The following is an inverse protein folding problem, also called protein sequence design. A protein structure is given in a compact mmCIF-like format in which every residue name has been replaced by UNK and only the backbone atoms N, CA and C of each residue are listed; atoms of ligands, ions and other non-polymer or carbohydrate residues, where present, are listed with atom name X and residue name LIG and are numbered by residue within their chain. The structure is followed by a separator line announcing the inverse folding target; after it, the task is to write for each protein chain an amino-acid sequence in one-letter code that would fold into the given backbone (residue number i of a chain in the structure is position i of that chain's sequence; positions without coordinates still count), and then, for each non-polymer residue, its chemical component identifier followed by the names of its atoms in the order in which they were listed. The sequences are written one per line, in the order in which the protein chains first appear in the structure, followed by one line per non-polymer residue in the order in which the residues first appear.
data_IF_226090055810
#
_entry.id   IF_226090055810
#
_cell.length_a   1.000
_cell.length_b   1.000
_cell.length_c   1.000
_cell.angle_alpha   90.00
_cell.angle_beta   90.00
_cell.angle_gamma   90.00
#
_symmetry.space_group_name_H-M   'P 1'
#
loop_
_entity.id
_entity.type
_entity.pdbx_description
1 polymer ?
#
# COMPACT_ATOMS: atom_id res chain seq x y z
N UNK A 1 11.07 -13.07 -16.36
CA UNK A 1 11.96 -13.27 -15.87
C UNK A 1 11.71 -14.90 -15.23
N UNK A 2 12.79 -15.87 -15.14
CA UNK A 2 12.75 -17.08 -15.01
C UNK A 2 13.40 -17.21 -13.89
N UNK A 3 12.91 -18.09 -12.76
CA UNK A 3 13.72 -18.83 -11.85
C UNK A 3 14.80 -19.74 -12.43
N UNK A 4 16.36 -19.68 -11.65
CA UNK A 4 17.30 -20.47 -12.32
C UNK A 4 17.27 -21.73 -12.10
N UNK A 5 17.68 -22.56 -12.84
CA UNK A 5 18.01 -24.25 -12.82
C UNK A 5 18.44 -24.54 -11.61
N UNK A 6 18.90 -24.03 -10.66
CA UNK A 6 19.82 -24.17 -9.44
C UNK A 6 18.78 -23.86 -8.29
N UNK A 7 17.92 -22.73 -8.64
CA UNK A 7 16.86 -22.97 -7.35
C UNK A 7 16.43 -23.65 -6.54
N UNK A 8 16.01 -23.63 -5.12
CA UNK A 8 15.19 -24.49 -4.39
C UNK A 8 14.15 -24.01 -4.16
N UNK A 9 13.28 -24.97 -3.60
CA UNK A 9 11.76 -24.23 -3.96
C UNK A 9 11.17 -22.90 -3.45
N UNK A 10 12.36 -23.24 -2.35
CA UNK A 10 12.23 -22.04 -1.53
C UNK A 10 12.30 -20.42 -2.19
N UNK A 11 13.14 -20.71 -2.47
CA UNK A 11 13.90 -19.81 -3.97
C UNK A 11 13.32 -19.43 -4.68
N UNK A 12 12.62 -20.15 -5.65
CA UNK A 12 11.25 -20.06 -6.60
C UNK A 12 10.48 -19.66 -5.81
N UNK A 13 10.04 -19.69 -4.92
CA UNK A 13 8.44 -18.84 -3.87
C UNK A 13 9.13 -17.66 -3.68
N UNK A 14 10.24 -17.27 -3.26
CA UNK A 14 10.58 -15.91 -3.10
C UNK A 14 10.60 -15.18 -4.42
N UNK A 15 11.35 -16.06 -5.69
CA UNK A 15 11.50 -15.28 -6.88
C UNK A 15 10.18 -14.79 -6.76
N UNK A 16 9.04 -15.25 -7.05
CA UNK A 16 7.58 -15.50 -7.19
C UNK A 16 7.15 -14.51 -6.90
N UNK A 17 7.33 -14.20 -5.30
CA UNK A 17 6.86 -13.46 -4.86
C UNK A 17 7.27 -11.91 -5.01
N UNK A 18 8.88 -11.89 -5.07
CA UNK A 18 9.41 -10.43 -5.78
C UNK A 18 8.97 -9.87 -7.14
N UNK A 19 8.70 -11.11 -7.91
CA UNK A 19 7.97 -10.58 -8.84
C UNK A 19 6.52 -10.02 -9.24
N UNK A 20 5.46 -10.57 -8.27
CA UNK A 20 4.10 -9.84 -7.87
C UNK A 20 4.79 -8.46 -7.72
N UNK A 21 5.72 -8.24 -6.15
CA UNK A 21 5.61 -7.29 -5.69
C UNK A 21 6.32 -6.19 -6.87
N UNK A 22 6.90 -6.34 -7.97
CA UNK A 22 7.71 -5.77 -8.75
C UNK A 22 6.38 -5.19 -10.11
N UNK A 23 5.27 -6.16 -10.42
CA UNK A 23 4.17 -6.17 -11.29
C UNK A 23 3.13 -5.41 -10.82
N UNK A 24 2.77 -5.24 -9.39
CA UNK A 24 1.86 -4.64 -8.70
C UNK A 24 1.98 -3.94 -7.60
N UNK A 25 2.80 -4.22 -7.06
CA UNK A 25 2.57 -3.39 -5.96
C UNK A 25 3.91 -2.07 -5.55
N UNK A 26 4.71 -2.69 -6.27
CA UNK A 26 5.90 -1.84 -6.64
C UNK A 26 5.32 -0.30 -7.46
N UNK A 27 4.66 -0.84 -8.62
CA UNK A 27 3.95 0.31 -9.67
C UNK A 27 3.18 1.00 -9.10
N UNK A 28 2.08 0.50 -7.60
CA UNK A 28 1.23 1.42 -7.27
C UNK A 28 1.59 2.49 -6.72
N UNK A 29 2.70 1.91 -5.76
CA UNK A 29 3.59 2.88 -4.96
C UNK A 29 4.26 4.33 -5.76
N UNK A 30 4.80 3.69 -7.25
CA UNK A 30 5.56 4.43 -7.43
C UNK A 30 5.01 5.73 -8.39
N UNK A 31 3.56 5.13 -9.24
CA UNK A 31 2.51 5.90 -9.68
C UNK A 31 1.94 6.91 -8.72
N UNK A 32 1.58 6.08 -7.51
CA UNK A 32 0.66 7.31 -6.68
C UNK A 32 1.45 8.15 -5.80
N UNK A 33 3.01 7.57 -5.88
CA UNK A 33 3.98 8.64 -5.22
C UNK A 33 4.31 10.20 -6.28
N UNK A 34 4.40 9.64 -7.28
CA UNK A 34 4.77 10.50 -8.63
C UNK A 34 3.72 11.63 -9.08
N UNK A 35 2.47 10.95 -9.02
CA UNK A 35 1.48 11.81 -9.16
C UNK A 35 1.39 12.81 -7.79
N UNK A 36 0.94 11.99 -6.90
CA UNK A 36 0.87 12.93 -5.15
C UNK A 36 1.74 13.94 -5.34
N UNK A 37 3.23 13.84 -5.25
CA UNK A 37 4.24 14.94 -4.95
C UNK A 37 4.16 15.87 -6.26
N UNK A 38 4.16 15.46 -7.30
CA UNK A 38 4.04 16.32 -8.95
C UNK A 38 2.92 17.39 -8.40
N UNK A 39 1.77 16.89 -8.09
CA UNK A 39 0.90 17.76 -8.20
C UNK A 39 0.70 18.67 -7.16
N UNK A 40 2.39 19.01 -5.88
CA UNK A 40 2.22 19.99 -5.36
C UNK A 40 4.31 20.52 -5.69
N UNK A 41 4.39 20.31 -7.29
CA UNK A 41 5.70 20.55 -7.62
C UNK A 41 6.45 19.87 -7.03
N UNK A 42 6.61 18.51 -6.44
CA UNK A 42 7.72 18.06 -6.21
C UNK A 42 8.55 16.78 -6.55
N UNK A 43 9.36 16.54 -7.32
CA UNK A 43 9.77 15.83 -7.82
C UNK A 43 10.55 14.90 -6.53
N UNK A 44 10.01 13.53 -6.73
CA UNK A 44 10.68 12.33 -6.04
C UNK A 44 11.16 11.46 -6.54
N UNK A 45 12.45 11.03 -6.17
CA UNK A 45 13.63 9.63 -7.16
C UNK A 45 14.04 9.21 -6.31
N UNK A 46 13.83 7.92 -6.56
CA UNK A 46 13.79 6.47 -5.93
C UNK A 46 14.47 5.45 -6.70
N UNK A 47 15.89 5.56 -5.75
CA UNK A 47 17.35 5.42 -6.22
C UNK A 47 17.23 3.37 -6.19
N UNK A 48 16.63 2.93 -5.27
CA UNK A 48 16.16 1.41 -5.26
C UNK A 48 15.51 1.08 -6.43
N UNK A 49 14.66 2.15 -6.92
CA UNK A 49 13.83 0.99 -8.15
C UNK A 49 14.76 1.51 -9.56
N UNK A 50 15.76 2.30 -9.58
CA UNK A 50 16.64 1.62 -10.73
C UNK A 50 16.29 0.44 -11.34
N UNK A 51 15.95 0.40 -12.38
CA UNK A 51 16.11 -1.16 -13.37
C UNK A 51 17.55 -2.12 -13.06
N UNK A 52 18.46 -1.27 -13.33
CA UNK A 52 20.24 -1.84 -13.17
C UNK A 52 20.10 -2.59 -11.84
N UNK A 53 19.97 -1.80 -10.46
CA UNK A 53 20.11 -2.35 -9.49
C UNK A 53 19.50 -3.46 -8.72
N UNK A 54 18.17 -3.09 -9.63
CA UNK A 54 16.15 -4.14 -9.17
C UNK A 54 16.87 -5.41 -10.31
N UNK A 55 17.66 -5.37 -10.88
CA UNK A 55 18.08 -6.87 -12.03
C UNK A 55 19.19 -7.46 -11.15
N UNK A 56 20.17 -6.27 -11.00
CA UNK A 56 21.35 -6.97 -10.19
C UNK A 56 20.77 -7.78 -8.73
N UNK A 57 20.44 -7.12 -7.52
CA UNK A 57 19.54 -7.52 -6.62
C UNK A 57 18.66 -8.60 -6.71
N UNK A 58 18.02 -8.94 -7.96
CA UNK A 58 17.13 -9.71 -7.75
C UNK A 58 17.67 -10.97 -8.50
N UNK A 59 19.25 -11.18 -8.96
CA UNK A 59 19.64 -12.30 -8.84
C UNK A 59 20.57 -12.75 -7.82
N UNK A 60 20.63 -11.75 -6.77
CA UNK A 60 21.58 -12.05 -5.68
C UNK A 60 20.78 -13.48 -5.04
N UNK A 61 21.09 -14.93 -4.55
CA UNK A 61 20.80 -15.57 -3.59
C UNK A 61 20.06 -14.87 -2.14
N UNK A 62 18.90 -15.67 -1.70
CA UNK A 62 18.17 -15.04 -0.88
C UNK A 62 18.81 -15.21 0.54
N UNK A 63 19.91 -15.72 1.13
CA UNK A 63 20.51 -16.25 1.91
C UNK A 63 21.25 -14.89 1.93
N UNK A 64 21.78 -14.99 0.71
CA UNK A 64 22.33 -13.39 1.17
C UNK A 64 21.88 -12.15 1.44
N UNK A 65 20.66 -11.91 0.68
CA UNK A 65 19.68 -10.77 1.28
C UNK A 65 19.20 -11.08 2.30
N UNK A 66 18.92 -12.21 3.49
CA UNK A 66 18.76 -11.79 4.73
C UNK A 66 19.61 -12.68 5.58
N UNK A 67 21.13 -12.00 4.93
CA UNK A 67 22.34 -12.42 5.46
C UNK A 67 21.77 -12.47 7.57
N UNK A 68 22.12 -13.14 8.52
CA UNK A 68 21.65 -13.51 9.40
C UNK A 68 20.04 -13.45 10.12
N UNK A 69 19.60 -14.08 9.31
CA UNK A 69 18.15 -14.53 9.33
C UNK A 69 17.39 -12.65 9.13
N UNK A 70 18.08 -12.03 8.95
CA UNK A 70 17.52 -10.09 8.85
C UNK A 70 17.24 -9.69 7.82
N UNK A 71 16.28 -8.77 7.40
CA UNK A 71 15.50 -8.14 6.46
C UNK A 71 16.73 -7.69 6.13
N UNK A 72 16.90 -6.89 4.95
CA UNK A 72 18.02 -6.45 4.33
C UNK A 72 19.09 -6.51 4.83
N UNK A 73 19.63 -7.55 5.04
CA UNK A 73 20.93 -8.62 5.90
C UNK A 73 22.08 -8.16 5.01
N UNK A 74 22.16 -7.82 3.86
CA UNK A 74 23.29 -7.65 2.73
C UNK A 74 23.27 -6.41 2.89
N UNK A 75 22.29 -5.16 2.63
CA UNK A 75 22.44 -4.19 2.63
C UNK A 75 23.12 -3.57 4.11
N UNK A 76 22.63 -3.84 5.15
CA UNK A 76 22.87 -4.02 6.49
C UNK A 76 24.61 -3.94 6.39
N UNK A 77 24.68 -4.81 5.80
CA UNK A 77 26.12 -5.39 6.16
C UNK A 77 27.32 -4.52 5.64
N UNK A 78 26.35 -4.23 4.75
CA UNK A 78 27.70 -3.29 3.21
C UNK A 78 27.29 -1.59 4.17
N UNK A 79 26.55 -1.84 4.79
CA UNK A 79 26.59 -0.07 5.77
C UNK A 79 27.01 0.07 6.89
N UNK A 80 27.64 -0.68 7.60
CA UNK A 80 28.25 -0.78 8.66
C UNK A 80 29.51 0.02 8.87
N UNK A 81 30.32 0.21 7.69
CA UNK A 81 31.40 1.15 7.47
C UNK A 81 30.84 2.52 7.24
N UNK A 82 30.10 2.84 7.51
CA UNK A 82 29.61 3.81 6.47
C UNK A 82 28.26 4.60 7.86
N UNK A 83 27.41 4.13 8.60
CA UNK A 83 26.72 4.62 9.91
C UNK A 83 27.03 3.68 10.89
N UNK A 84 26.03 4.65 12.07
CA UNK A 84 26.32 4.32 13.46
C UNK A 84 25.49 2.51 13.70
N UNK A 85 26.08 1.65 14.25
CA UNK A 85 25.40 0.34 14.37
C UNK A 85 24.05 0.73 15.06
N UNK A 86 23.14 1.38 15.98
CA UNK A 86 21.96 1.37 16.21
C UNK A 86 21.04 1.95 14.96
N UNK A 87 21.40 3.11 13.64
CA UNK A 87 21.18 2.88 12.68
C UNK A 87 20.87 1.92 11.71
N UNK A 88 21.69 0.86 11.32
CA UNK A 88 22.17 0.52 11.05
C UNK A 88 21.33 -0.91 11.10
N UNK A 89 21.29 -1.52 12.33
CA UNK A 89 20.68 -2.97 12.86
C UNK A 89 19.60 -2.40 13.64
N UNK A 90 18.73 -1.06 13.31
CA UNK A 90 17.29 -0.67 14.01
C UNK A 90 16.41 -1.67 13.61
N UNK A 91 15.33 -2.24 14.34
CA UNK A 91 14.37 -2.62 14.07
C UNK A 91 13.06 -1.92 12.98
N UNK A 92 12.87 -2.43 11.63
CA UNK A 92 11.80 -1.79 11.27
C UNK A 92 10.82 -1.41 12.14
N UNK A 93 10.47 -0.17 11.91
CA UNK A 93 8.97 0.80 12.40
C UNK A 93 8.19 0.75 11.58
N UNK A 94 7.19 0.47 11.55
CA UNK A 94 5.91 0.66 10.70
C UNK A 94 5.69 2.37 10.90
N UNK A 95 4.78 2.79 9.64
CA UNK A 95 4.68 4.15 10.07
C UNK A 95 3.29 4.57 10.64
N UNK A 96 3.33 5.10 11.58
CA UNK A 96 2.61 5.47 12.50
C UNK A 96 0.93 5.49 11.90
N UNK A 97 0.02 4.81 12.30
CA UNK A 97 -1.49 4.73 12.22
C UNK A 97 -2.04 5.99 13.05
N UNK A 98 -2.64 6.72 11.79
CA UNK A 98 -3.62 7.68 12.29
C UNK A 98 -4.51 7.06 13.53
N UNK A 99 -4.70 7.49 14.79
CA UNK A 99 -5.14 6.89 16.00
C UNK A 99 -5.89 8.42 16.40
N UNK A 100 -5.86 9.17 15.85
CA UNK A 100 -7.10 10.38 16.17
C UNK A 100 -8.31 10.14 15.85
N UNK A 101 -9.29 10.23 17.05
CA UNK A 101 -10.22 9.94 16.90
C UNK A 101 -10.91 11.36 16.03
N UNK A 102 -10.17 12.73 16.07
CA UNK A 102 -10.94 13.75 15.18
C UNK A 102 -10.55 13.38 13.85
N UNK A 103 -10.32 12.72 13.35
CA UNK A 103 -10.00 12.08 12.05
C UNK A 103 -11.31 10.97 12.13
N UNK A 104 -10.74 10.25 12.61
CA UNK A 104 -12.02 8.83 11.90
C UNK A 104 -13.49 9.62 12.20
N UNK A 105 -14.09 10.41 12.88
CA UNK A 105 -14.97 11.32 12.75
C UNK A 105 -15.40 12.00 11.99
N UNK A 106 -14.17 12.81 11.60
CA UNK A 106 -14.59 13.71 10.25
C UNK A 106 -14.58 13.08 9.30
N UNK A 107 -13.93 11.83 8.77
CA UNK A 107 -13.77 10.93 7.50
C UNK A 107 -15.54 10.29 7.80
N UNK A 108 -16.01 10.11 9.02
CA UNK A 108 -17.18 9.58 9.04
C UNK A 108 -18.11 10.25 8.95
N UNK A 109 -18.15 11.37 9.31
CA UNK A 109 -19.12 12.60 8.77
C UNK A 109 -19.38 13.25 7.65
N UNK A 110 -17.96 13.02 6.84
CA UNK A 110 -18.05 12.95 5.46
C UNK A 110 -18.53 12.41 4.65
N UNK A 111 -18.04 10.99 5.14
CA UNK A 111 -19.35 9.92 4.09
C UNK A 111 -20.82 10.06 4.78
N UNK A 112 -20.80 10.25 5.36
CA UNK A 112 -22.46 10.38 5.38
C UNK A 112 -22.64 11.65 4.91
N UNK A 113 -22.61 12.83 4.56
CA UNK A 113 -22.82 13.39 4.01
C UNK A 113 -23.03 13.38 2.68
N UNK A 114 -22.19 12.77 1.95
CA UNK A 114 -21.88 12.31 0.39
C UNK A 114 -22.86 11.27 0.08
N UNK A 115 -23.01 10.24 1.09
CA UNK A 115 -24.23 9.36 1.50
C UNK A 115 -26.07 9.88 1.10
N UNK A 116 -26.10 11.44 1.30
CA UNK A 116 -27.48 12.47 1.79
C UNK A 116 -27.42 12.87 0.42
N UNK A 117 -26.34 12.87 -0.26
CA UNK A 117 -26.42 13.50 -1.83
C UNK A 117 -27.34 12.83 -2.91
N UNK A 118 -28.19 13.78 -3.72
CA UNK A 118 -28.97 12.56 -4.19
C UNK A 118 -27.64 11.75 -5.47
N UNK A 119 -27.12 12.72 -5.87
CA UNK A 119 -25.90 12.37 -6.76
C UNK A 119 -24.41 11.40 -6.42
N UNK A 120 -25.07 10.51 -5.12
CA UNK A 120 -24.28 9.52 -4.64
C UNK A 120 -24.14 8.44 -5.93
N UNK A 121 -23.20 8.20 -6.33
CA UNK A 121 -22.91 7.56 -7.23
C UNK A 121 -22.10 5.99 -7.22
N UNK A 122 -21.74 5.61 -5.41
CA UNK A 122 -21.27 4.58 -5.64
C UNK A 122 -21.95 2.92 -5.36
N UNK A 123 -24.04 4.09 -4.96
CA UNK A 123 -24.63 2.76 -5.19
C UNK A 123 -24.94 2.51 -6.62
N UNK A 124 -23.87 2.20 -7.93
CA UNK A 124 -24.09 1.76 -9.09
C UNK A 124 -22.95 0.61 -8.74
N UNK A 125 -21.71 0.30 -7.51
CA UNK A 125 -20.83 -0.46 -7.50
C UNK A 125 -20.88 -0.97 -6.43
N UNK A 126 -21.87 -0.51 -5.05
CA UNK A 126 -21.97 -1.25 -3.90
C UNK A 126 -23.35 -1.31 -3.90
N UNK A 127 -23.84 -2.41 -2.56
CA UNK A 127 -24.90 -2.73 -2.09
C UNK A 127 -25.52 -1.79 -1.23
N UNK A 128 -26.62 -0.62 -1.81
CA UNK A 128 -26.96 0.19 -0.77
C UNK A 128 -27.17 -0.37 0.72
N UNK A 129 -28.18 -0.98 0.60
CA UNK A 129 -28.09 -1.65 2.35
C UNK A 129 -26.73 -1.79 3.12
N UNK A 130 -26.18 -2.36 2.50
CA UNK A 130 -24.45 -2.94 3.05
C UNK A 130 -23.67 -1.04 3.58
N UNK A 131 -24.15 -0.29 2.67
CA UNK A 131 -23.45 1.25 3.10
C UNK A 131 -24.36 1.53 4.03
N UNK A 132 -25.50 1.65 4.30
CA UNK A 132 -26.75 1.74 5.04
C UNK A 132 -26.52 1.52 6.50
N UNK A 133 -25.94 0.18 6.51
CA UNK A 133 -25.34 -0.84 7.31
C UNK A 133 -24.19 -0.03 7.92
N UNK A 134 -23.41 -0.09 7.09
CA UNK A 134 -21.81 0.12 7.20
C UNK A 134 -22.01 2.20 8.71
N UNK A 135 -22.76 2.84 8.10
CA UNK A 135 -23.44 4.13 8.37
C UNK A 135 -24.13 3.81 9.61
N UNK A 136 -24.75 2.68 9.98
CA UNK A 136 -25.58 2.58 11.14
C UNK A 136 -24.76 2.62 12.18
N UNK A 137 -23.48 1.29 12.21
CA UNK A 137 -22.90 0.73 12.80
C UNK A 137 -21.83 1.86 13.32
N UNK A 138 -21.75 2.98 12.19
CA UNK A 138 -20.26 3.57 12.17
C UNK A 138 -19.41 2.84 11.84
N UNK A 139 -19.86 1.58 10.84
CA UNK A 139 -18.51 0.67 10.60
C UNK A 139 -18.24 -0.44 11.71
N UNK A 140 -18.94 -0.16 12.85
CA UNK A 140 -18.45 -1.41 13.64
C UNK A 140 -18.87 -2.93 13.35
N UNK A 141 -19.53 -2.80 12.17
CA UNK A 141 -20.42 -4.13 11.66
C UNK A 141 -19.09 -5.08 10.85
N UNK A 142 -18.02 -4.30 10.74
CA UNK A 142 -16.57 -4.66 9.60
C UNK A 142 -15.52 -4.78 10.92
N UNK A 143 -15.87 -6.10 11.36
CA UNK A 143 -14.60 -6.42 12.39
C UNK A 143 -13.26 -6.55 12.03
N UNK A 144 -13.28 -7.12 10.82
CA UNK A 144 -11.72 -7.30 10.20
C UNK A 144 -11.23 -6.02 9.44
N UNK A 145 -9.47 -6.34 9.33
CA UNK A 145 -8.77 -5.34 8.71
C UNK A 145 -9.14 -5.13 6.81
N UNK A 146 -9.59 -3.92 6.93
CA UNK A 146 -10.19 -3.74 5.36
C UNK A 146 -9.54 -4.35 4.78
N UNK A 147 -8.32 -3.62 4.45
CA UNK A 147 -7.04 -3.51 3.36
C UNK A 147 -5.68 -3.68 4.22
N UNK A 148 -5.80 -4.85 4.10
CA UNK A 148 -3.50 -4.96 4.87
C UNK A 148 -4.05 -5.10 6.29
N UNK A 149 -2.87 -5.16 6.71
CA UNK A 149 -2.84 -5.20 8.17
C UNK A 149 -3.29 -4.21 9.17
N UNK A 150 -3.22 -2.79 8.31
CA UNK A 150 -3.12 -1.49 9.19
C UNK A 150 -4.30 -0.90 8.81
N UNK A 151 -5.18 -1.28 7.74
CA UNK A 151 -6.40 -0.45 7.21
C UNK A 151 -7.73 -0.93 8.20
N UNK A 152 -8.25 0.29 9.41
CA UNK A 152 -9.37 -0.20 9.90
C UNK A 152 -10.77 0.58 9.11
N UNK A 153 -11.75 1.07 9.86
CA UNK A 153 -12.90 1.52 9.38
C UNK A 153 -12.41 3.06 8.91
N UNK A 154 -11.49 4.02 9.56
CA UNK A 154 -11.67 4.95 9.63
C UNK A 154 -11.10 5.13 8.02
N UNK A 155 -10.07 4.39 7.30
CA UNK A 155 -9.32 4.26 6.44
C UNK A 155 -10.09 3.36 5.35
N UNK A 156 -11.43 2.58 5.15
CA UNK A 156 -12.27 2.63 4.72
C UNK A 156 -13.16 3.82 4.25
N UNK A 157 -13.89 4.26 5.19
CA UNK A 157 -14.33 5.55 4.69
C UNK A 157 -13.48 6.67 4.23
N UNK A 158 -12.68 6.46 4.73
CA UNK A 158 -11.54 7.30 3.09
C UNK A 158 -11.75 7.08 2.07
N UNK A 159 -11.37 5.79 1.84
CA UNK A 159 -11.21 5.16 0.99
C UNK A 159 -12.62 5.10 -0.49
N UNK A 160 -13.95 4.95 0.18
CA UNK A 160 -14.80 4.79 -0.13
C UNK A 160 -14.96 6.42 -0.98
N UNK A 161 -14.81 7.85 0.15
CA UNK A 161 -15.32 8.80 -0.38
C UNK A 161 -14.12 9.07 -1.64
N UNK A 162 -12.81 8.68 -1.10
CA UNK A 162 -11.87 8.75 -2.76
C UNK A 162 -12.19 8.40 -3.75
N UNK A 163 -13.21 7.04 -3.74
CA UNK A 163 -14.19 6.26 -5.23
C UNK A 163 -15.16 7.52 -4.99
N UNK A 164 -16.14 8.14 -4.54
CA UNK A 164 -17.54 8.58 -4.72
C UNK A 164 -16.57 10.16 -5.60
N UNK A 165 -15.39 10.32 -4.90
CA UNK A 165 -14.73 11.68 -5.87
C UNK A 165 -14.45 11.47 -7.32
N UNK A 166 -13.72 10.22 -7.16
CA UNK A 166 -13.35 10.12 -8.49
C UNK A 166 -14.34 9.28 -9.34
N UNK A 167 -15.77 8.71 -9.29
CA UNK A 167 -16.78 8.76 -9.88
C UNK A 167 -17.32 10.36 -10.77
N UNK A 168 -17.47 11.24 -9.63
CA UNK A 168 -17.75 12.44 -9.89
C UNK A 168 -17.47 12.95 -10.75
N UNK A 169 -15.45 13.10 -10.80
CA UNK A 169 -14.54 13.66 -11.65
C UNK A 169 -14.96 12.93 -12.95
N UNK A 170 -14.77 12.09 -13.19
CA UNK A 170 -14.21 11.14 -14.22
C UNK A 170 -15.30 10.55 -14.88
N UNK A 171 -16.62 10.65 -14.04
CA UNK A 171 -18.06 10.10 -14.80
C UNK A 171 -17.87 8.90 -15.72
N UNK A 172 -16.62 7.51 -15.57
CA UNK A 172 -17.03 6.82 -16.45
C UNK A 172 -18.05 5.87 -16.61
N UNK A 173 -17.76 5.25 -17.77
CA UNK A 173 -19.14 4.49 -17.96
C UNK A 173 -18.99 3.06 -17.30
N UNK A 174 -19.90 2.53 -16.63
CA UNK A 174 -20.11 1.83 -16.20
C UNK A 174 -20.38 0.01 -16.56
N UNK A 175 -19.84 -0.72 -17.18
CA UNK A 175 -20.47 -1.99 -17.99
C UNK A 175 -20.08 -3.25 -17.11
N UNK A 176 -21.45 -3.75 -17.13
CA UNK A 176 -21.70 -4.93 -16.50
C UNK A 176 -22.03 -6.12 -16.80
#
# INVERSE_FOLDING_TARGET
MSCLGTDSEHDKAVRRMFMLNFYWFMQTLLDRKDRCSMAHGLEVRVPFCDHRLAEYAYNIPWEMKALGGREKGLIRKASEEFLPHDVVWRKKSPYPKTHNPSYSKLVFDRFCELRKDKDFRLVRLLDAAKIDELIATEGKSFSENWYGQLMCTPQMFAYLIQLEIWLRTYEPEILF
#
